data_IF_635140454824
#
_entry.id   IF_635140454824
#
_cell.length_a   1.000
_cell.length_b   1.000
_cell.length_c   1.000
_cell.angle_alpha   90.00
_cell.angle_beta   90.00
_cell.angle_gamma   90.00
#
_symmetry.space_group_name_H-M   'P 1'
#
loop_
_entity.id
_entity.type
_entity.pdbx_description
1 polymer ?
#
# COMPACT_ATOMS: atom_id res chain seq x y z
N UNK A 1 36.42 -12.32 7.65
CA UNK A 1 35.26 -12.27 7.56
C UNK A 1 34.43 -12.54 6.03
N UNK A 2 34.16 -14.07 5.42
CA UNK A 2 34.18 -14.12 4.05
C UNK A 2 32.75 -14.32 4.07
N UNK A 3 32.14 -13.62 2.86
CA UNK A 3 30.95 -13.33 2.03
C UNK A 3 29.54 -14.83 2.62
N UNK A 4 30.27 -15.94 2.58
CA UNK A 4 29.48 -16.86 3.13
C UNK A 4 29.07 -16.98 3.99
N UNK A 5 29.30 -15.81 5.32
CA UNK A 5 28.59 -16.25 6.66
C UNK A 5 27.17 -15.55 6.55
N UNK A 6 27.10 -14.79 5.58
CA UNK A 6 26.05 -13.50 6.09
C UNK A 6 24.52 -14.55 5.44
N UNK A 7 24.52 -15.51 4.00
CA UNK A 7 23.58 -16.27 3.39
C UNK A 7 23.23 -17.24 4.90
N UNK A 8 23.77 -17.47 5.30
CA UNK A 8 23.91 -18.78 5.93
C UNK A 8 22.99 -18.44 7.04
N UNK A 9 23.52 -16.95 7.93
CA UNK A 9 22.95 -16.21 8.94
C UNK A 9 21.18 -15.83 8.76
N UNK A 10 21.48 -15.34 7.74
CA UNK A 10 19.53 -14.97 7.13
C UNK A 10 18.86 -16.39 7.06
N UNK A 11 18.90 -17.64 6.61
CA UNK A 11 18.40 -19.01 6.41
C UNK A 11 18.03 -18.90 7.86
N UNK A 12 18.76 -19.47 8.66
CA UNK A 12 18.86 -19.67 10.15
C UNK A 12 18.22 -18.48 10.84
N UNK A 13 17.83 -17.45 10.48
CA UNK A 13 17.20 -16.74 11.12
C UNK A 13 15.41 -16.20 10.91
N UNK A 14 15.43 -16.62 9.63
CA UNK A 14 14.35 -16.87 9.04
C UNK A 14 13.26 -17.54 10.04
N UNK A 15 12.13 -17.28 10.02
CA UNK A 15 10.92 -17.64 10.65
C UNK A 15 9.03 -17.63 9.75
N UNK A 16 8.22 -18.48 10.34
CA UNK A 16 7.24 -18.35 9.98
C UNK A 16 7.15 -18.09 8.24
N UNK A 17 6.51 -17.57 7.79
CA UNK A 17 6.50 -17.01 6.21
C UNK A 17 7.40 -16.38 5.38
N UNK A 18 8.36 -16.07 5.97
CA UNK A 18 9.50 -15.39 5.70
C UNK A 18 10.25 -16.81 5.47
N UNK A 19 10.12 -17.81 5.86
CA UNK A 19 11.26 -18.69 5.85
C UNK A 19 11.04 -19.81 4.87
N UNK A 20 9.41 -19.85 4.41
CA UNK A 20 8.29 -20.94 3.51
C UNK A 20 9.18 -20.16 2.40
N UNK A 21 9.13 -18.39 2.24
CA UNK A 21 9.52 -18.00 0.93
C UNK A 21 11.05 -18.66 0.50
N UNK A 22 11.73 -17.88 1.72
CA UNK A 22 13.16 -18.42 1.08
C UNK A 22 13.54 -20.60 0.96
N UNK A 23 12.64 -21.09 2.01
CA UNK A 23 13.01 -22.68 1.06
C UNK A 23 12.27 -22.91 0.04
N UNK A 24 11.31 -22.01 -0.47
CA UNK A 24 10.69 -22.57 -2.09
C UNK A 24 12.03 -21.79 -2.71
N UNK A 25 12.43 -21.05 -2.52
CA UNK A 25 13.39 -20.41 -3.69
C UNK A 25 14.30 -21.45 -4.35
N UNK A 26 14.86 -21.47 -5.90
CA UNK A 26 15.67 -22.47 -6.45
C UNK A 26 17.17 -22.46 -5.02
N UNK A 27 18.13 -23.36 -5.36
CA UNK A 27 19.41 -23.41 -4.29
C UNK A 27 20.27 -22.34 -4.73
N UNK A 28 20.60 -22.29 -6.00
CA UNK A 28 21.51 -21.61 -6.40
C UNK A 28 20.83 -19.85 -5.84
N UNK A 29 19.57 -19.97 -6.08
CA UNK A 29 18.96 -18.42 -5.59
C UNK A 29 19.22 -18.03 -4.12
N UNK A 30 19.79 -19.35 -3.59
CA UNK A 30 18.99 -18.96 -1.74
C UNK A 30 20.54 -18.60 -1.30
N UNK A 31 21.68 -18.72 -2.63
CA UNK A 31 22.79 -18.71 -2.17
C UNK A 31 23.53 -16.85 -2.58
N UNK A 32 22.28 -16.34 -3.30
CA UNK A 32 22.31 -15.00 -3.32
C UNK A 32 21.83 -14.04 -2.46
N UNK A 33 22.39 -13.31 -2.02
CA UNK A 33 22.01 -12.36 -0.46
C UNK A 33 20.87 -11.40 -1.25
N UNK A 34 21.41 -11.02 -2.54
CA UNK A 34 20.31 -10.11 -3.43
C UNK A 34 19.08 -10.68 -3.81
N UNK A 35 19.09 -11.81 -4.31
CA UNK A 35 18.03 -12.52 -4.46
C UNK A 35 17.13 -12.90 -3.15
N UNK A 36 17.84 -13.48 -2.42
CA UNK A 36 17.02 -13.53 -1.52
C UNK A 36 15.99 -12.14 -0.56
N UNK A 37 17.20 -10.85 -0.54
CA UNK A 37 16.24 -10.01 0.04
C UNK A 37 15.33 -9.44 -1.32
N UNK A 38 15.27 -9.51 -2.33
CA UNK A 38 14.33 -8.97 -3.43
C UNK A 38 13.32 -9.98 -3.10
N UNK A 39 13.26 -11.83 -3.05
CA UNK A 39 12.35 -12.43 -3.00
C UNK A 39 11.40 -11.87 -1.46
N UNK A 40 12.18 -11.79 -0.62
CA UNK A 40 11.56 -11.38 0.68
C UNK A 40 11.02 -10.45 1.00
N UNK A 41 11.18 -9.13 0.03
CA UNK A 41 10.77 -7.57 0.01
C UNK A 41 9.47 -7.63 -0.85
N UNK A 42 9.51 -9.08 -2.19
CA UNK A 42 8.41 -8.99 -2.82
C UNK A 42 7.48 -9.63 -1.97
N UNK A 43 7.28 -10.85 -0.78
CA UNK A 43 6.61 -11.25 -0.53
C UNK A 43 5.91 -10.61 0.81
N UNK A 44 6.40 -9.41 1.57
CA UNK A 44 6.24 -8.72 2.64
C UNK A 44 5.55 -7.36 1.64
N UNK A 45 5.53 -6.93 0.59
CA UNK A 45 4.99 -6.26 -0.27
C UNK A 45 3.28 -6.06 0.18
N UNK A 46 2.74 -4.81 0.23
CA UNK A 46 1.18 -4.97 0.23
C UNK A 46 0.87 -5.77 -0.92
N UNK A 47 -0.31 -6.60 -0.89
CA UNK A 47 -0.82 -6.50 -1.79
C UNK A 47 -1.70 -5.68 -2.63
N UNK A 48 -1.58 -5.05 -3.99
CA UNK A 48 -1.66 -4.53 -4.41
C UNK A 48 -3.60 -3.98 -4.70
N UNK A 49 -4.05 -5.55 -4.88
CA UNK A 49 -4.98 -5.88 -4.40
C UNK A 49 -5.64 -5.47 -3.44
N UNK A 50 -5.43 -5.81 -2.52
CA UNK A 50 -5.61 -5.47 -0.80
C UNK A 50 -5.92 -3.76 -0.70
N UNK A 51 -4.57 -3.18 -1.21
CA UNK A 51 -4.16 -1.70 -0.97
C UNK A 51 -5.43 -1.13 -1.72
N UNK A 52 -5.70 -1.79 -2.69
CA UNK A 52 -7.01 -1.27 -3.63
C UNK A 52 -8.30 -1.22 -2.98
N UNK A 53 -8.61 -2.03 -2.74
CA UNK A 53 -9.63 -2.78 -1.77
C UNK A 53 -9.75 -1.84 -0.28
N UNK A 54 -9.09 -1.48 0.12
CA UNK A 54 -9.11 -0.70 1.44
C UNK A 54 -9.20 0.95 0.90
N UNK A 55 -8.45 1.12 0.14
CA UNK A 55 -8.67 2.67 -0.72
C UNK A 55 -9.90 2.65 -0.74
N UNK A 56 -10.81 1.84 -1.37
CA UNK A 56 -12.69 1.79 -1.96
C UNK A 56 -13.06 2.28 -0.54
N UNK A 57 -12.88 1.88 0.48
CA UNK A 57 -13.25 1.81 1.68
C UNK A 57 -13.25 2.86 2.56
N UNK A 58 -11.75 3.49 2.66
CA UNK A 58 -11.08 4.05 3.24
C UNK A 58 -12.67 5.68 3.65
N UNK A 59 -12.89 5.61 4.56
CA UNK A 59 -13.54 7.31 5.22
C UNK A 59 -12.60 7.75 6.04
N UNK A 60 -12.56 8.69 6.34
CA UNK A 60 -12.21 9.71 7.35
C UNK A 60 -12.73 9.30 8.88
N UNK A 61 -11.52 9.48 9.54
CA UNK A 61 -11.80 8.77 10.75
C UNK A 61 -12.09 10.47 11.85
N UNK A 62 -12.58 9.54 13.43
CA UNK A 62 -12.90 10.82 13.93
C UNK A 62 -11.41 11.09 14.82
N UNK A 63 -11.34 12.46 14.75
CA UNK A 63 -10.18 13.05 14.85
C UNK A 63 -8.93 13.08 13.78
N UNK A 64 -9.41 12.60 12.45
CA UNK A 64 -8.49 12.64 12.08
C UNK A 64 -8.35 13.95 10.85
N UNK A 65 -7.71 14.87 10.68
CA UNK A 65 -7.46 16.20 9.82
C UNK A 65 -7.68 15.38 8.13
N UNK A 66 -8.54 16.30 7.44
CA UNK A 66 -8.80 16.16 6.10
C UNK A 66 -7.16 15.76 5.19
N UNK A 67 -6.33 16.57 5.43
CA UNK A 67 -4.64 15.66 5.00
C UNK A 67 -4.26 14.68 5.40
N UNK A 68 -4.04 14.10 6.73
CA UNK A 68 -3.94 12.78 7.05
C UNK A 68 -4.68 11.81 6.20
N UNK A 69 -6.22 12.07 5.98
CA UNK A 69 -7.10 10.96 5.68
C UNK A 69 -6.54 11.04 3.95
N UNK A 70 -6.23 12.65 3.15
CA UNK A 70 -5.68 12.25 1.79
C UNK A 70 -4.07 11.95 1.39
N UNK A 71 -3.14 11.71 2.79
CA UNK A 71 -1.83 11.62 2.72
C UNK A 71 -2.49 9.89 2.58
N UNK A 72 -3.18 9.50 3.84
CA UNK A 72 -3.24 8.05 3.40
C UNK A 72 -4.38 7.46 2.42
N UNK A 73 -5.22 8.06 1.53
CA UNK A 73 -5.46 7.47 0.52
C UNK A 73 -4.32 7.32 -0.72
N UNK A 74 -3.40 8.81 -0.74
CA UNK A 74 -2.09 8.46 -1.23
C UNK A 74 -1.50 7.24 -1.21
N UNK A 75 -0.74 7.30 -0.04
CA UNK A 75 -0.40 6.15 0.17
C UNK A 75 -1.09 4.48 -0.42
N UNK A 76 -1.98 4.39 0.10
CA UNK A 76 -2.85 3.17 -0.16
C UNK A 76 -3.16 3.24 -2.35
N UNK A 77 -3.09 4.60 -2.89
CA UNK A 77 -3.21 4.24 -4.13
C UNK A 77 -1.52 3.72 -4.67
N UNK A 78 -0.68 4.41 -4.19
CA UNK A 78 0.67 4.15 -4.31
C UNK A 78 0.76 2.71 -4.23
N UNK A 79 0.52 2.15 -3.24
CA UNK A 79 1.01 0.84 -2.57
C UNK A 79 -0.33 -0.23 -3.83
N UNK A 80 -1.07 0.19 -4.29
CA UNK A 80 -1.91 -0.09 -5.58
C UNK A 80 -1.52 -0.27 -6.72
N UNK A 81 -0.29 0.43 -7.09
CA UNK A 81 0.33 0.53 -8.36
C UNK A 81 0.16 2.04 -8.94
N UNK A 82 -0.97 3.07 -7.83
CA UNK A 82 -1.27 4.24 -8.86
C UNK A 82 -2.85 4.51 -9.32
N UNK A 83 -3.30 5.31 -8.54
CA UNK A 83 -4.48 5.88 -9.62
C UNK A 83 -4.69 6.98 -10.07
N UNK A 84 -5.62 7.28 -11.11
CA UNK A 84 -5.87 8.66 -11.11
C UNK A 84 -6.20 10.32 -10.62
N UNK A 85 -5.61 11.40 -10.54
CA UNK A 85 -5.80 12.01 -9.55
C UNK A 85 -7.17 12.76 -9.44
N UNK A 86 -7.94 12.31 -10.82
CA UNK A 86 -9.80 12.11 -10.54
C UNK A 86 -10.43 11.18 -9.53
N UNK A 87 -9.72 9.99 -9.81
CA UNK A 87 -9.85 9.02 -8.67
C UNK A 87 -9.70 8.73 -7.26
N UNK A 88 -8.12 9.66 -6.91
CA UNK A 88 -8.24 9.95 -5.92
C UNK A 88 -9.00 11.07 -5.07
N UNK A 89 -9.63 12.32 -6.04
CA UNK A 89 -10.55 13.00 -5.86
C UNK A 89 -11.36 12.66 -5.28
N UNK A 90 -12.34 11.94 -6.07
CA UNK A 90 -13.48 11.08 -6.45
C UNK A 90 -13.52 10.13 -4.52
N UNK A 91 -12.54 9.44 -4.19
CA UNK A 91 -12.25 8.77 -3.33
C UNK A 91 -12.28 9.57 -1.65
N UNK A 92 -11.49 10.55 -2.09
CA UNK A 92 -11.06 11.60 -1.07
C UNK A 92 -12.37 12.41 -0.62
N UNK A 93 -13.56 12.86 -1.32
CA UNK A 93 -15.31 13.39 -1.67
C UNK A 93 -16.01 12.17 -0.82
N UNK A 94 -16.14 11.01 -1.24
CA UNK A 94 -16.90 9.43 -1.18
C UNK A 94 -16.22 9.59 0.03
N UNK A 95 -15.52 9.47 0.78
CA UNK A 95 -14.40 9.27 2.79
C UNK A 95 -14.99 10.10 3.07
N UNK A 96 -15.21 11.20 3.13
CA UNK A 96 -16.05 12.59 3.76
C UNK A 96 -17.37 11.98 4.34
N UNK A 97 -17.44 12.84 5.77
CA UNK A 97 -19.04 12.83 6.41
C UNK A 97 -20.20 13.14 4.74
N UNK A 98 -21.29 12.38 4.97
CA UNK A 98 -21.98 12.76 4.21
C UNK A 98 -22.11 14.19 3.82
N UNK A 99 -22.85 14.86 4.96
CA UNK A 99 -23.19 16.10 4.74
C UNK A 99 -21.99 17.36 4.14
N UNK A 100 -21.00 16.63 4.52
CA UNK A 100 -20.01 17.41 3.78
C UNK A 100 -19.77 17.16 2.21
N UNK A 101 -20.03 16.04 1.72
CA UNK A 101 -20.16 15.55 0.65
C UNK A 101 -21.61 16.46 0.10
N UNK A 102 -22.54 16.56 0.24
CA UNK A 102 -23.90 16.92 -0.12
C UNK A 102 -23.10 18.70 -0.22
N UNK A 103 -22.99 19.25 0.27
CA UNK A 103 -22.04 20.91 0.85
C UNK A 103 -21.39 20.71 -0.68
N UNK A 104 -20.42 19.88 -0.89
CA UNK A 104 -19.63 20.22 -2.17
C UNK A 104 -20.28 20.01 -3.64
N UNK A 105 -21.11 18.93 -3.66
CA UNK A 105 -22.07 18.09 -4.47
C UNK A 105 -22.91 19.28 -5.17
N UNK A 106 -23.43 20.79 -3.93
CA UNK A 106 -24.57 21.73 -4.26
C UNK A 106 -23.32 22.51 -4.56
N UNK A 107 -22.27 23.08 -3.79
CA UNK A 107 -20.98 24.26 -4.62
C UNK A 107 -21.22 24.04 -6.33
N UNK A 108 -20.38 22.82 -6.57
CA UNK A 108 -19.99 22.57 -7.87
C UNK A 108 -21.24 22.74 -8.52
N UNK A 109 -22.49 22.13 -8.71
CA UNK A 109 -23.93 22.22 -9.61
C UNK A 109 -23.66 24.19 -9.74
N UNK A 110 -23.55 24.46 -8.50
CA UNK A 110 -23.85 26.70 -8.61
C UNK A 110 -22.61 27.13 -9.32
N UNK A 111 -21.78 26.26 -9.58
CA UNK A 111 -20.87 27.07 -10.46
C UNK A 111 -20.36 26.34 -11.95
N UNK A 112 -21.55 25.31 -12.07
CA UNK A 112 -21.63 25.05 -13.58
C UNK A 112 -22.32 25.78 -14.09
N UNK A 113 -23.73 26.34 -13.72
CA UNK A 113 -24.35 27.21 -13.68
C UNK A 113 -24.49 28.78 -14.20
N UNK A 114 -22.86 29.22 -14.18
CA UNK A 114 -22.73 30.33 -14.53
C UNK A 114 -21.36 30.63 -15.25
#
# INVERSE_FOLDING_TARGET
MRMTDTVQVIGVKLTGAAFDVYDQMPIEDQSNPEKVTERLLADCAPDPFMAFQEFKVRRLRDGETPDAFLAALRRLAQLAGGVSDTALASAFVAGLPEQTQESMRAGARMESSR
#
